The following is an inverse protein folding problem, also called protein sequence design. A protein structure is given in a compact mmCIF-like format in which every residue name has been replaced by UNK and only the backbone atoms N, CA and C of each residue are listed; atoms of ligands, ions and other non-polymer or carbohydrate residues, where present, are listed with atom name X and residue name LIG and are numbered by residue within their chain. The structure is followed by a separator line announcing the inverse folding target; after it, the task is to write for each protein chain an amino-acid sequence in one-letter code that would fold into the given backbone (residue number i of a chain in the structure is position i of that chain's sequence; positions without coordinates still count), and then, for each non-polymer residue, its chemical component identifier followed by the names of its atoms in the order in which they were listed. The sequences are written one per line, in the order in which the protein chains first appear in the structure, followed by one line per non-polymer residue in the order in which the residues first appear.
data_IF_802626424193
#
_entry.id   IF_802626424193
#
_cell.length_a   1.000
_cell.length_b   1.000
_cell.length_c   1.000
_cell.angle_alpha   90.00
_cell.angle_beta   90.00
_cell.angle_gamma   90.00
#
_symmetry.space_group_name_H-M   'P 1'
#
loop_
_entity.id
_entity.type
_entity.pdbx_description
1 polymer ?
#
# COMPACT_ATOMS: atom_id res chain seq x y z
N UNK A 1 -8.45 21.43 2.42
CA UNK A 1 -8.28 21.37 0.90
C UNK A 1 -6.61 21.40 0.58
N UNK A 2 -6.01 20.79 0.42
CA UNK A 2 -4.34 20.85 0.35
C UNK A 2 -4.64 21.17 -1.03
N UNK A 3 -3.73 22.69 -0.87
CA UNK A 3 -3.30 23.14 -2.42
C UNK A 3 -2.06 22.24 -2.60
N UNK A 4 -1.89 22.14 -3.72
CA UNK A 4 -1.10 21.37 -4.74
C UNK A 4 -0.37 22.51 -5.98
N UNK A 5 0.66 22.62 -5.44
CA UNK A 5 1.17 23.53 -6.48
C UNK A 5 1.66 23.51 -7.95
N UNK A 6 1.12 24.50 -8.90
CA UNK A 6 1.02 24.60 -10.33
C UNK A 6 2.49 23.83 -10.76
N UNK A 7 3.25 23.61 -10.28
CA UNK A 7 4.49 22.91 -11.14
C UNK A 7 4.35 21.66 -10.82
N UNK A 8 3.58 21.63 -10.15
CA UNK A 8 3.82 19.62 -9.64
C UNK A 8 2.55 18.95 -10.55
N UNK A 9 1.20 20.26 -10.33
CA UNK A 9 -0.01 19.79 -11.34
C UNK A 9 0.74 19.92 -12.75
N UNK A 10 1.54 20.34 -13.68
CA UNK A 10 1.76 20.34 -14.58
C UNK A 10 2.66 19.12 -15.11
N UNK A 11 3.89 18.98 -14.06
CA UNK A 11 4.25 17.66 -14.33
C UNK A 11 3.88 16.16 -14.17
N UNK A 12 2.11 16.33 -13.32
CA UNK A 12 1.74 14.89 -13.54
C UNK A 12 0.67 15.13 -14.53
N UNK A 13 0.39 16.33 -15.04
CA UNK A 13 -0.55 16.43 -16.66
C UNK A 13 0.34 15.84 -17.72
N UNK A 14 1.87 16.33 -18.03
CA UNK A 14 3.16 15.49 -18.71
C UNK A 14 2.85 14.08 -18.23
N UNK A 15 2.89 13.42 -17.22
CA UNK A 15 3.15 11.95 -16.84
C UNK A 15 1.95 11.44 -17.16
N UNK A 16 0.48 12.00 -17.25
CA UNK A 16 -0.19 11.22 -18.08
C UNK A 16 -0.87 11.42 -19.27
N UNK A 17 -0.08 12.44 -19.82
CA UNK A 17 -0.47 12.85 -21.45
C UNK A 17 0.56 11.99 -21.91
N UNK A 18 1.79 11.46 -21.52
CA UNK A 18 2.80 10.79 -22.44
C UNK A 18 2.90 9.88 -22.86
N UNK A 19 1.29 9.47 -23.21
CA UNK A 19 0.85 7.71 -24.49
C UNK A 19 0.27 6.80 -23.41
N UNK A 20 0.57 6.82 -22.15
CA UNK A 20 0.29 5.44 -21.55
C UNK A 20 -1.41 5.55 -21.47
N UNK A 21 -1.75 4.71 -22.35
CA UNK A 21 -3.05 4.44 -22.39
C UNK A 21 -3.41 3.03 -21.54
N UNK A 22 -3.48 3.62 -20.38
CA UNK A 22 -3.58 2.32 -19.78
C UNK A 22 -4.58 3.05 -18.48
N UNK A 23 -5.79 2.62 -18.47
CA UNK A 23 -7.13 2.75 -17.51
C UNK A 23 -6.44 2.33 -16.35
N UNK A 24 -5.74 1.47 -15.57
CA UNK A 24 -5.52 0.93 -14.63
C UNK A 24 -4.27 0.99 -14.44
N UNK A 25 -3.41 1.50 -13.34
CA UNK A 25 -2.07 1.21 -13.39
C UNK A 25 -1.02 2.73 -13.46
N UNK A 26 0.53 2.53 -12.99
CA UNK A 26 1.19 3.40 -13.11
C UNK A 26 2.29 2.40 -14.27
N UNK A 27 2.80 3.81 -15.08
CA UNK A 27 3.38 3.52 -16.24
C UNK A 27 4.98 3.01 -15.52
N UNK A 28 5.51 1.81 -16.19
CA UNK A 28 6.85 1.24 -15.26
C UNK A 28 7.98 1.86 -16.29
N UNK A 29 9.35 2.20 -15.69
CA UNK A 29 10.40 2.83 -15.89
C UNK A 29 10.35 4.48 -15.91
N UNK A 30 9.19 5.10 -15.43
CA UNK A 30 9.38 6.56 -15.17
C UNK A 30 9.65 6.96 -13.60
N UNK A 31 10.64 8.05 -13.43
CA UNK A 31 11.03 8.25 -12.20
C UNK A 31 9.83 8.81 -11.39
N UNK A 32 8.75 9.20 -11.29
CA UNK A 32 7.35 9.41 -10.52
C UNK A 32 6.38 8.66 -10.35
N UNK A 33 7.17 6.73 -11.01
CA UNK A 33 6.20 5.90 -10.69
C UNK A 33 6.24 4.74 -9.46
N UNK A 34 7.86 5.04 -9.18
CA UNK A 34 8.15 4.50 -7.63
C UNK A 34 7.07 5.43 -6.74
N UNK A 35 7.36 7.02 -6.46
CA UNK A 35 6.48 8.02 -5.49
C UNK A 35 5.41 7.65 -5.88
N UNK A 36 4.47 7.74 -6.88
CA UNK A 36 2.97 7.29 -6.75
C UNK A 36 2.45 6.22 -6.47
N UNK A 37 3.40 4.97 -6.67
CA UNK A 37 3.15 3.67 -5.84
C UNK A 37 3.41 3.77 -4.40
N UNK A 38 4.70 4.62 -3.95
CA UNK A 38 4.56 4.82 -2.45
C UNK A 38 3.31 5.44 -2.10
N UNK A 39 3.06 6.13 -2.57
CA UNK A 39 1.95 7.26 -2.34
C UNK A 39 0.78 6.67 -1.93
N UNK A 40 0.03 6.00 -3.28
CA UNK A 40 -1.02 4.80 -3.06
C UNK A 40 -0.56 3.79 -2.11
N UNK A 41 0.12 3.01 -1.98
CA UNK A 41 -0.11 1.96 -0.81
C UNK A 41 0.00 2.90 0.52
N UNK A 42 0.64 4.03 1.07
CA UNK A 42 0.26 4.80 1.93
C UNK A 42 -1.00 4.42 2.60
N UNK A 43 -1.70 5.41 1.41
CA UNK A 43 -3.25 5.39 1.24
C UNK A 43 -3.73 4.04 1.79
N UNK A 44 -3.50 3.30 1.28
CA UNK A 44 -4.13 1.59 1.49
C UNK A 44 -3.86 1.43 2.77
N UNK A 45 -3.06 1.22 3.41
CA UNK A 45 -1.99 0.75 4.25
C UNK A 45 -2.79 1.42 5.93
N UNK A 46 -3.16 2.67 5.20
CA UNK A 46 -3.50 3.76 6.66
C UNK A 46 -5.42 3.34 6.65
N UNK A 47 -5.76 3.11 5.53
CA UNK A 47 -7.43 2.70 5.64
C UNK A 47 -7.17 0.87 6.57
N UNK A 48 -5.98 0.34 6.72
CA UNK A 48 -5.84 -0.86 7.04
C UNK A 48 -5.26 -1.11 8.61
N UNK A 49 -4.49 0.31 8.61
CA UNK A 49 -4.62 0.33 10.04
C UNK A 49 -5.29 0.59 11.10
N UNK A 50 -6.51 1.16 10.94
CA UNK A 50 -7.46 0.62 12.05
C UNK A 50 -7.82 -0.79 12.11
N UNK A 51 -7.81 -1.75 11.79
CA UNK A 51 -8.11 -3.10 12.15
C UNK A 51 -7.38 -4.27 12.84
N UNK A 52 -6.11 -3.42 13.28
CA UNK A 52 -5.47 -4.41 14.26
C UNK A 52 -4.42 -3.77 15.10
N UNK A 53 -4.57 -3.64 16.42
CA UNK A 53 -3.86 -2.89 17.22
C UNK A 53 -1.90 -3.69 17.35
N UNK A 54 -1.39 -2.66 17.65
CA UNK A 54 0.39 -2.79 17.51
C UNK A 54 0.29 -4.21 18.18
N UNK A 55 1.31 -4.95 17.59
CA UNK A 55 2.10 -6.54 17.99
C UNK A 55 3.35 -6.56 19.17
N UNK A 56 3.03 -7.45 19.90
CA UNK A 56 3.82 -7.03 20.96
C UNK A 56 5.03 -8.71 20.83
N UNK A 57 6.05 -7.79 20.38
CA UNK A 57 7.25 -9.58 20.08
C UNK A 57 7.66 -9.80 21.44
N UNK A 58 6.74 -9.63 22.65
CA UNK A 58 7.92 -9.80 23.93
C UNK A 58 9.39 -8.96 24.10
N UNK A 59 9.67 -8.92 25.18
CA UNK A 59 10.61 -8.26 25.82
C UNK A 59 10.64 -6.47 25.86
N UNK A 60 9.19 -5.77 26.16
CA UNK A 60 9.08 -4.64 25.56
C UNK A 60 8.94 -4.27 24.72
N UNK A 61 9.51 -5.03 23.47
CA UNK A 61 9.21 -4.55 22.05
C UNK A 61 7.91 -4.53 21.54
N UNK A 62 7.29 -3.23 21.15
CA UNK A 62 5.94 -2.89 20.37
C UNK A 62 6.28 -2.95 18.67
N UNK A 63 5.77 -3.43 17.56
CA UNK A 63 5.82 -3.15 16.50
C UNK A 63 4.25 -2.72 15.60
N UNK A 64 4.42 -2.01 15.27
CA UNK A 64 3.00 -1.40 14.08
C UNK A 64 2.66 -2.42 13.38
N UNK A 65 1.16 -3.25 13.28
CA UNK A 65 0.64 -4.13 12.81
C UNK A 65 0.82 -4.52 11.40
N UNK A 66 1.27 -3.23 10.62
CA UNK A 66 1.75 -3.05 9.25
C UNK A 66 2.98 -2.27 8.63
N UNK A 67 3.55 -3.19 8.60
CA UNK A 67 4.67 -2.22 7.41
C UNK A 67 5.08 -2.69 6.18
N UNK A 68 5.32 -1.67 5.50
CA UNK A 68 5.11 -1.84 3.70
C UNK A 68 6.60 -0.50 3.12
N UNK A 69 6.80 -1.78 2.16
CA UNK A 69 7.86 -1.15 1.48
C UNK A 69 8.15 -0.91 -0.36
N UNK A 70 6.76 -0.30 -0.87
CA UNK A 70 6.68 -0.18 -1.81
C UNK A 70 5.47 -1.12 -2.37
N UNK A 71 5.66 -2.38 -3.01
CA UNK A 71 4.87 -3.60 -3.15
C UNK A 71 4.44 -4.58 -2.32
N UNK A 72 5.93 -4.37 -1.54
CA UNK A 72 6.20 -5.59 -0.30
C UNK A 72 5.40 -5.12 0.74
N UNK A 73 4.37 -5.67 1.49
CA UNK A 73 3.26 -5.27 2.60
C UNK A 73 3.86 -6.63 3.43
N UNK A 74 4.14 -5.68 5.05
CA UNK A 74 4.47 -7.47 6.27
C UNK A 74 3.13 -6.99 7.16
N UNK A 75 2.67 -8.21 7.44
CA UNK A 75 1.62 -8.03 8.55
C UNK A 75 2.37 -8.88 9.77
N UNK A 76 2.07 -7.70 10.73
CA UNK A 76 3.09 -8.27 12.59
C UNK A 76 1.41 -8.48 13.01
N UNK A 77 1.27 -9.88 13.58
CA UNK A 77 0.17 -9.78 14.47
C UNK A 77 0.46 -10.97 15.49
N UNK A 78 0.17 -10.64 16.95
CA UNK A 78 0.12 -11.70 18.05
C UNK A 78 -0.48 -13.21 17.81
N UNK A 79 -1.60 -12.87 17.18
CA UNK A 79 -2.53 -14.35 16.79
C UNK A 79 -2.95 -14.18 15.32
N UNK A 80 -2.79 -16.07 15.30
CA UNK A 80 -3.04 -16.14 13.82
C UNK A 80 -4.65 -15.21 13.16
N UNK A 81 -5.43 -15.95 14.10
CA UNK A 81 -6.69 -15.24 14.26
C UNK A 81 -7.04 -13.92 13.68
N UNK A 82 -6.11 -12.41 14.09
CA UNK A 82 -5.30 -11.60 14.37
C UNK A 82 -5.24 -11.69 12.51
N UNK A 83 -3.97 -12.05 12.24
CA UNK A 83 -3.66 -12.00 10.69
C UNK A 83 -4.56 -12.54 10.24
N UNK A 84 -5.43 -13.78 10.20
CA UNK A 84 -6.25 -13.91 9.31
C UNK A 84 -7.61 -12.74 8.76
N UNK A 85 -7.82 -12.14 9.72
CA UNK A 85 -9.00 -10.86 9.82
C UNK A 85 -8.11 -9.69 9.08
N UNK A 86 -7.06 -9.36 9.60
CA UNK A 86 -6.50 -8.75 8.55
C UNK A 86 -5.95 -8.72 7.29
N UNK A 87 -5.88 -10.18 7.09
CA UNK A 87 -5.36 -9.82 5.68
C UNK A 87 -6.43 -9.97 4.40
N UNK A 88 -7.65 -10.68 5.38
CA UNK A 88 -9.19 -10.70 4.73
C UNK A 88 -9.60 -9.47 4.58
N UNK A 89 -9.38 -8.12 5.35
CA UNK A 89 -9.48 -6.74 5.16
C UNK A 89 -8.62 -6.32 4.51
N UNK A 90 -7.38 -6.33 4.21
CA UNK A 90 -6.16 -6.31 3.01
C UNK A 90 -6.84 -6.46 1.85
N UNK A 91 -7.00 -7.78 1.28
CA UNK A 91 -6.95 -8.24 0.74
C UNK A 91 -8.59 -7.01 -0.16
N UNK A 92 -9.92 -7.09 0.79
CA UNK A 92 -11.15 -6.47 0.27
C UNK A 92 -10.29 -4.76 0.30
N UNK A 93 -9.58 -4.03 0.47
CA UNK A 93 -9.38 -3.25 0.67
C UNK A 93 -8.20 -3.19 -1.18
N UNK A 94 -7.55 -3.62 -0.93
CA UNK A 94 -6.66 -3.83 -2.98
C UNK A 94 -7.82 -4.23 -3.95
N UNK A 95 -8.66 -5.11 -3.51
CA UNK A 95 -10.35 -5.25 -4.85
C UNK A 95 -10.65 -4.02 -4.84
N UNK A 96 -10.90 -2.67 -4.14
CA UNK A 96 -11.20 -1.73 -3.98
C UNK A 96 -10.33 -0.53 -4.78
N UNK A 97 -8.94 -0.70 -4.50
CA UNK A 97 -8.31 -0.10 -5.67
C UNK A 97 -7.77 -0.54 -6.74
N UNK A 98 -8.22 -1.61 -7.37
CA UNK A 98 -8.01 -2.73 -8.44
C UNK A 98 -6.91 -3.19 -8.83
N UNK A 99 -6.45 -3.16 -7.18
CA UNK A 99 -5.08 -4.22 -6.89
C UNK A 99 -5.39 -5.46 -6.20
N UNK A 100 -3.97 -6.28 -6.54
CA UNK A 100 -4.23 -7.97 -6.29
C UNK A 100 -2.77 -8.31 -5.48
N UNK A 101 -3.01 -9.18 -4.05
CA UNK A 101 -1.91 -9.44 -3.72
C UNK A 101 -1.55 -10.77 -4.34
N UNK A 102 -0.08 -11.28 -5.04
CA UNK A 102 0.25 -13.06 -5.62
C UNK A 102 0.29 -13.94 -4.28
N UNK A 103 -0.44 -14.61 -4.27
CA UNK A 103 -0.83 -15.75 -2.68
C UNK A 103 0.83 -16.39 -3.29
N UNK A 104 1.08 -16.85 -4.50
CA UNK A 104 2.26 -17.61 -5.08
C UNK A 104 3.85 -16.41 -3.96
N UNK A 105 3.84 -15.56 -4.10
CA UNK A 105 5.19 -14.44 -3.54
C UNK A 105 4.99 -14.45 -2.09
N UNK A 106 3.54 -14.45 -1.59
CA UNK A 106 3.37 -14.64 -0.12
C UNK A 106 3.57 -15.46 0.69
N UNK A 107 4.19 -15.07 2.11
CA UNK A 107 4.45 -16.48 3.03
C UNK A 107 4.15 -15.85 4.66
N UNK A 108 4.06 -16.90 5.20
CA UNK A 108 4.07 -16.48 6.96
C UNK A 108 5.23 -17.11 7.40
N UNK A 109 5.75 -16.45 8.32
CA UNK A 109 7.17 -16.69 8.58
C UNK A 109 6.93 -17.55 10.29
#
# INVERSE_FOLDING_TARGET
MYHVPEDIQVMLDDYFSCGFNQEVGIAMGCTLSPILLAMAMKVILKAAEGSAGPANLGGGCSMPPLKAFLDDTTIICSKEEETRRMLAHCDTLMAWYRMKFMPKKSRSL
#
